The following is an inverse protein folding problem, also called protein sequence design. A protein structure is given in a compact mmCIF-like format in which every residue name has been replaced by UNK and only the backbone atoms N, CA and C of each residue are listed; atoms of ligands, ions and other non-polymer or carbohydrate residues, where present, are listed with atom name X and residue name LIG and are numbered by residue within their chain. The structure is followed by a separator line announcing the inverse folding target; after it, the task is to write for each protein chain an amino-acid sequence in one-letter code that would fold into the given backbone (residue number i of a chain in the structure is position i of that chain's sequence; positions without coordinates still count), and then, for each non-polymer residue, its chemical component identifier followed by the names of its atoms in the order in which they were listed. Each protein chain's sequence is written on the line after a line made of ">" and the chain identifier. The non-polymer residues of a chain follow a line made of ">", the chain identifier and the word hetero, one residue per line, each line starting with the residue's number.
data_IF_486597313766
#
_entry.id   IF_486597313766
#
_cell.length_a   1.000
_cell.length_b   1.000
_cell.length_c   1.000
_cell.angle_alpha   90.00
_cell.angle_beta   90.00
_cell.angle_gamma   90.00
#
_symmetry.space_group_name_H-M   'P 1'
#
loop_
_entity.id
_entity.type
_entity.pdbx_description
1 polymer ?
#
# COMPACT_ATOMS: atom_id res chain seq x y z
N UNK A 1 66.64 7.94 -52.63
CA UNK A 1 65.57 8.26 -50.92
C UNK A 1 64.29 9.26 -51.69
N UNK A 2 63.04 8.73 -51.56
CA UNK A 2 61.76 9.39 -51.92
C UNK A 2 60.99 9.83 -50.74
N UNK A 3 61.47 10.87 -50.11
CA UNK A 3 60.38 11.01 -49.14
C UNK A 3 58.98 11.46 -49.70
N UNK A 4 58.16 10.41 -49.44
CA UNK A 4 57.35 10.33 -49.77
C UNK A 4 56.26 11.33 -48.71
N UNK A 5 55.54 12.65 -49.14
CA UNK A 5 55.13 13.99 -48.44
C UNK A 5 53.88 13.43 -48.14
N UNK A 6 53.65 12.19 -47.22
CA UNK A 6 52.34 12.09 -46.29
C UNK A 6 51.59 13.42 -46.12
N UNK A 7 50.60 13.49 -47.95
CA UNK A 7 49.32 14.56 -47.66
C UNK A 7 48.65 14.03 -46.21
N UNK A 8 48.74 15.06 -45.24
CA UNK A 8 48.29 14.63 -43.88
C UNK A 8 46.62 14.77 -43.57
N UNK A 9 46.25 16.05 -44.83
CA UNK A 9 45.10 16.35 -44.79
C UNK A 9 43.98 15.37 -45.12
N UNK A 10 44.03 14.35 -45.60
CA UNK A 10 42.73 13.27 -45.72
C UNK A 10 42.93 12.09 -44.58
N UNK A 11 44.10 12.74 -43.80
CA UNK A 11 44.21 12.01 -42.74
C UNK A 11 43.47 12.53 -41.49
N UNK A 12 44.05 14.18 -41.82
CA UNK A 12 42.93 14.65 -40.56
C UNK A 12 41.40 14.78 -40.66
N UNK A 13 40.99 14.62 -42.29
CA UNK A 13 39.67 14.67 -42.72
C UNK A 13 39.01 13.67 -41.92
N UNK A 14 39.41 12.37 -42.20
CA UNK A 14 38.79 10.84 -41.65
C UNK A 14 38.83 11.02 -40.07
N UNK A 15 39.98 11.80 -39.66
CA UNK A 15 39.52 11.34 -37.76
C UNK A 15 38.92 12.14 -37.87
N UNK A 16 38.32 13.72 -38.23
CA UNK A 16 37.13 14.40 -37.50
C UNK A 16 36.00 13.84 -38.26
N UNK A 17 35.80 13.09 -39.33
CA UNK A 17 34.83 12.88 -39.55
C UNK A 17 34.06 11.13 -38.27
N UNK A 18 34.95 10.92 -38.45
CA UNK A 18 35.33 9.68 -37.35
C UNK A 18 35.00 10.08 -35.55
N UNK A 19 35.36 11.24 -35.29
CA UNK A 19 35.11 12.11 -34.04
C UNK A 19 33.32 11.92 -34.32
N UNK A 20 33.13 13.55 -35.29
CA UNK A 20 31.66 13.38 -35.25
C UNK A 20 30.62 12.33 -35.30
N UNK A 21 30.94 11.44 -36.25
CA UNK A 21 30.32 10.42 -36.18
C UNK A 21 30.01 9.03 -34.39
N UNK A 22 31.29 9.19 -33.74
CA UNK A 22 31.00 8.97 -32.23
C UNK A 22 30.67 9.69 -31.69
N UNK A 23 30.57 11.36 -31.66
CA UNK A 23 29.73 11.71 -30.72
C UNK A 23 28.21 11.52 -31.28
N UNK A 24 28.17 11.64 -32.59
CA UNK A 24 26.75 11.70 -32.96
C UNK A 24 26.44 10.35 -32.70
N UNK A 25 26.61 9.19 -32.40
CA UNK A 25 26.21 7.88 -32.13
C UNK A 25 25.86 8.17 -30.21
N UNK A 26 26.63 8.78 -29.91
CA UNK A 26 27.03 8.43 -28.12
C UNK A 26 25.89 9.74 -27.89
N UNK A 27 25.52 10.79 -28.45
CA UNK A 27 24.28 11.56 -28.19
C UNK A 27 22.74 10.83 -28.81
N UNK A 28 22.92 9.98 -29.75
CA UNK A 28 22.23 9.43 -30.60
C UNK A 28 21.49 8.43 -29.62
N UNK A 29 22.33 7.83 -29.20
CA UNK A 29 22.26 7.09 -27.98
C UNK A 29 21.89 7.22 -26.42
N UNK A 30 22.05 8.25 -25.51
CA UNK A 30 21.92 8.86 -24.92
C UNK A 30 19.97 9.43 -25.16
N UNK A 31 19.91 10.08 -26.20
CA UNK A 31 18.31 10.97 -26.70
C UNK A 31 17.46 9.66 -26.28
N UNK A 32 17.78 7.74 -26.88
CA UNK A 32 16.96 7.22 -27.44
C UNK A 32 16.86 6.52 -25.56
N UNK A 33 17.73 6.05 -25.31
CA UNK A 33 18.16 5.62 -23.50
C UNK A 33 17.16 6.12 -22.94
N UNK A 34 17.56 7.76 -22.82
CA UNK A 34 16.56 9.10 -21.88
C UNK A 34 14.86 8.73 -22.21
N UNK A 35 14.43 8.49 -23.07
CA UNK A 35 13.06 8.23 -24.03
C UNK A 35 12.49 6.97 -23.28
N UNK A 36 13.46 5.80 -23.45
CA UNK A 36 13.01 4.53 -23.02
C UNK A 36 13.19 4.35 -21.67
N UNK A 37 13.19 5.74 -20.53
CA UNK A 37 13.15 5.68 -19.51
C UNK A 37 11.71 6.86 -18.91
N UNK A 38 10.91 6.81 -19.86
CA UNK A 38 9.38 6.72 -19.06
C UNK A 38 8.71 6.76 -18.02
N UNK A 39 8.03 7.19 -16.83
CA UNK A 39 7.22 6.25 -16.06
C UNK A 39 6.29 7.46 -16.17
N UNK A 40 5.04 6.78 -16.55
CA UNK A 40 3.01 7.75 -15.97
C UNK A 40 3.41 7.27 -14.54
N UNK A 41 2.45 8.49 -14.02
CA UNK A 41 2.32 8.47 -12.41
C UNK A 41 0.94 8.64 -12.00
N UNK A 42 0.09 7.77 -12.39
CA UNK A 42 -1.09 8.26 -11.68
C UNK A 42 -1.10 9.49 -10.40
N UNK A 43 -2.11 10.53 -10.23
CA UNK A 43 -2.15 11.37 -9.07
C UNK A 43 -2.95 10.89 -8.69
N UNK A 44 -2.35 10.76 -6.57
CA UNK A 44 -2.90 10.31 -5.52
C UNK A 44 -2.97 11.88 -4.87
N UNK A 45 -4.31 11.16 -4.01
CA UNK A 45 -4.26 12.32 -2.80
C UNK A 45 -2.79 12.85 -1.78
N UNK A 46 -2.33 14.11 -2.30
CA UNK A 46 -0.90 14.29 -1.33
C UNK A 46 -0.62 15.42 -0.93
N UNK A 47 -1.77 15.89 0.24
CA UNK A 47 -1.92 17.75 0.31
C UNK A 47 -0.62 18.19 1.03
N UNK A 48 0.61 17.39 0.76
CA UNK A 48 1.40 18.19 1.38
C UNK A 48 2.48 17.92 0.73
N UNK A 49 2.28 17.77 -1.23
CA UNK A 49 2.91 17.21 -2.22
C UNK A 49 3.91 18.38 -2.95
N UNK A 50 3.20 19.56 -2.52
CA UNK A 50 3.57 21.40 -2.94
C UNK A 50 4.88 21.95 -1.84
N UNK A 51 4.73 21.34 -0.76
CA UNK A 51 5.61 21.58 0.55
C UNK A 51 7.23 22.08 0.01
N UNK A 52 7.82 23.12 0.75
CA UNK A 52 9.51 23.33 0.79
C UNK A 52 10.30 21.78 1.21
N UNK A 53 9.56 20.97 2.01
CA UNK A 53 10.25 20.06 2.40
C UNK A 53 10.41 18.46 1.49
N UNK A 54 8.70 18.48 1.13
CA UNK A 54 9.16 18.14 -0.65
C UNK A 54 9.90 18.31 -1.59
N UNK A 55 10.17 19.48 -1.98
CA UNK A 55 10.89 19.88 -3.19
C UNK A 55 12.19 19.89 -2.67
N UNK A 56 12.75 19.98 -1.99
CA UNK A 56 14.41 20.12 -0.97
C UNK A 56 14.43 18.48 -1.13
N UNK A 57 13.38 17.13 -0.59
CA UNK A 57 13.73 15.68 -0.42
C UNK A 57 13.99 15.43 -1.70
N UNK A 58 13.37 15.84 -2.57
CA UNK A 58 13.50 15.47 -4.37
C UNK A 58 14.43 15.77 -5.30
N UNK A 59 14.90 16.97 -4.78
CA UNK A 59 16.48 17.58 -4.85
C UNK A 59 17.85 16.44 -4.47
N UNK A 60 17.52 16.18 -3.32
CA UNK A 60 18.86 15.75 -2.08
C UNK A 60 18.41 13.90 -2.59
N UNK A 61 17.20 13.14 -3.72
CA UNK A 61 16.95 12.08 -3.94
C UNK A 61 18.70 11.50 -4.45
N UNK A 62 18.63 10.14 -4.09
CA UNK A 62 20.03 9.35 -4.89
C UNK A 62 19.58 9.07 -6.44
N UNK A 63 20.41 9.41 -7.35
CA UNK A 63 20.43 8.88 -8.68
C UNK A 63 20.11 7.76 -8.95
N UNK A 64 20.21 6.19 -8.25
CA UNK A 64 19.92 5.08 -8.09
C UNK A 64 19.32 4.68 -6.99
N UNK A 65 18.35 3.86 -6.92
CA UNK A 65 17.76 3.22 -6.06
C UNK A 65 16.92 1.64 -6.78
N UNK A 66 17.36 0.85 -5.79
CA UNK A 66 17.36 -0.71 -6.03
C UNK A 66 18.39 -1.56 -7.48
N UNK A 67 19.25 -0.26 -7.67
CA UNK A 67 19.89 -0.82 -8.56
C UNK A 67 19.31 0.09 -10.20
N UNK A 68 18.16 0.26 -9.94
CA UNK A 68 17.61 1.52 -10.61
C UNK A 68 18.27 2.69 -10.92
N UNK A 69 17.83 3.19 -12.29
CA UNK A 69 18.63 4.77 -12.56
C UNK A 69 17.36 5.41 -12.17
N UNK A 70 17.61 6.94 -12.14
CA UNK A 70 16.79 8.27 -12.12
C UNK A 70 15.49 7.52 -13.55
N UNK A 71 14.49 7.87 -13.52
CA UNK A 71 13.69 8.02 -14.60
C UNK A 71 12.88 9.39 -14.83
N UNK A 72 12.37 9.87 -16.29
CA UNK A 72 11.82 11.04 -16.29
C UNK A 72 10.16 10.58 -16.05
N UNK A 73 9.53 11.52 -15.42
CA UNK A 73 8.05 11.39 -15.26
C UNK A 73 7.16 12.20 -16.32
N UNK A 74 6.16 10.97 -17.18
CA UNK A 74 5.48 11.76 -18.30
C UNK A 74 4.29 13.01 -17.46
N UNK A 75 4.52 14.03 -18.27
CA UNK A 75 3.42 14.85 -17.86
C UNK A 75 2.04 14.35 -17.91
N UNK A 76 1.04 14.69 -17.04
CA UNK A 76 1.02 15.83 -15.73
C UNK A 76 2.04 15.18 -14.75
N UNK A 77 3.35 15.50 -14.61
CA UNK A 77 4.02 15.20 -13.46
C UNK A 77 3.29 16.02 -12.13
N UNK A 78 2.97 14.54 -11.18
CA UNK A 78 2.49 15.31 -9.53
C UNK A 78 3.32 15.67 -8.80
N UNK A 79 3.31 17.18 -8.38
CA UNK A 79 4.44 17.23 -7.23
C UNK A 79 4.44 16.42 -6.05
N UNK A 80 5.65 16.44 -5.72
CA UNK A 80 6.62 15.40 -4.55
C UNK A 80 6.66 14.14 -5.21
N UNK A 81 6.77 13.95 -6.78
CA UNK A 81 6.61 12.56 -6.88
C UNK A 81 8.41 12.82 -7.74
N UNK A 82 9.12 10.68 -7.50
CA UNK A 82 10.07 10.64 -8.59
C UNK A 82 9.92 9.14 -8.62
N UNK A 83 10.92 8.86 -9.64
CA UNK A 83 11.01 7.77 -10.27
C UNK A 83 12.00 7.05 -10.61
N UNK A 84 12.57 5.49 -10.40
CA UNK A 84 13.56 4.89 -10.65
C UNK A 84 13.60 3.45 -12.14
N UNK A 85 13.53 3.76 -12.90
CA UNK A 85 13.24 2.28 -13.76
C UNK A 85 14.34 1.71 -14.93
N UNK A 86 14.42 0.52 -15.14
CA UNK A 86 15.66 -0.35 -15.61
C UNK A 86 13.99 -1.52 -16.73
N UNK A 87 14.06 -1.20 -18.01
CA UNK A 87 12.61 -1.87 -18.68
C UNK A 87 11.56 -2.32 -18.15
N UNK A 88 10.66 -3.11 -17.46
CA UNK A 88 9.83 -2.65 -17.27
C UNK A 88 9.75 -3.26 -15.08
N UNK A 89 10.87 -3.16 -14.82
CA UNK A 89 11.39 -2.65 -13.43
C UNK A 89 11.24 -1.21 -13.14
N UNK A 90 10.88 -0.87 -11.76
CA UNK A 90 10.29 0.44 -11.42
C UNK A 90 10.10 0.23 -9.95
N UNK A 91 10.56 1.71 -9.53
CA UNK A 91 10.89 2.39 -7.93
C UNK A 91 9.83 3.41 -8.43
N UNK A 92 8.83 3.89 -7.40
CA UNK A 92 8.53 5.01 -7.80
C UNK A 92 8.17 5.43 -6.25
N UNK A 93 8.72 7.10 -5.77
CA UNK A 93 8.05 8.22 -4.67
C UNK A 93 7.56 9.05 -4.53
N UNK A 94 6.41 9.22 -3.86
CA UNK A 94 5.97 10.11 -3.34
C UNK A 94 5.59 10.75 -1.99
N UNK A 95 6.28 11.91 -2.29
CA UNK A 95 6.42 13.24 -0.75
C UNK A 95 5.03 13.56 -0.18
N UNK A 96 4.51 13.61 0.58
CA UNK A 96 3.38 14.43 1.32
C UNK A 96 2.13 13.87 1.03
N UNK A 97 1.93 12.65 0.62
CA UNK A 97 0.59 11.46 1.16
C UNK A 97 0.46 11.81 2.73
N UNK A 98 -0.85 11.52 2.76
CA UNK A 98 -1.48 10.92 3.83
C UNK A 98 -0.61 10.03 4.46
N UNK A 99 -0.83 9.52 6.13
CA UNK A 99 -0.71 8.01 6.25
C UNK A 99 -1.71 7.56 5.91
N UNK A 100 -1.19 5.97 5.78
CA UNK A 100 -2.02 4.89 4.86
C UNK A 100 -3.25 4.03 6.09
N UNK A 101 -4.33 4.31 5.81
CA UNK A 101 -4.77 3.80 6.94
C UNK A 101 -4.99 2.22 7.47
N UNK A 102 -3.98 1.42 6.79
CA UNK A 102 -3.32 0.32 6.66
C UNK A 102 -2.42 0.46 8.23
N UNK A 103 -2.22 1.34 8.90
CA UNK A 103 -0.78 2.06 9.71
C UNK A 103 -1.91 2.14 11.25
N UNK A 104 -2.14 0.51 11.85
CA UNK A 104 -3.02 0.89 13.06
C UNK A 104 -2.08 0.28 13.96
N UNK A 105 -2.24 0.42 15.49
CA UNK A 105 -2.00 -0.47 16.83
C UNK A 105 -1.71 -2.30 16.21
N UNK A 106 -1.83 -2.59 15.21
CA UNK A 106 -1.18 -3.99 15.09
C UNK A 106 -0.38 -3.90 14.04
N UNK A 107 -0.04 -2.49 13.60
CA UNK A 107 1.02 -2.58 12.25
C UNK A 107 2.60 -2.99 12.75
N UNK A 108 3.16 -3.51 11.72
CA UNK A 108 4.78 -3.84 11.93
C UNK A 108 5.71 -3.09 11.39
N UNK A 109 6.60 -2.03 12.00
CA UNK A 109 7.24 -1.07 11.28
C UNK A 109 8.71 -1.65 11.74
N UNK A 110 9.58 -1.17 10.57
CA UNK A 110 10.80 -1.28 10.39
C UNK A 110 11.69 0.61 10.68
N UNK A 111 12.87 -0.12 11.36
CA UNK A 111 13.43 1.33 11.48
C UNK A 111 14.99 0.80 10.20
N UNK A 112 14.77 2.09 9.15
CA UNK A 112 16.11 1.92 8.23
C UNK A 112 16.34 3.16 7.78
N UNK A 113 18.06 3.15 8.13
CA UNK A 113 18.82 4.57 8.06
C UNK A 113 17.88 5.29 9.24
N UNK A 114 17.43 4.91 10.57
CA UNK A 114 16.75 6.31 11.43
C UNK A 114 15.43 7.02 11.04
N UNK A 115 14.92 5.81 9.90
CA UNK A 115 13.07 6.60 9.66
C UNK A 115 12.55 5.07 9.48
N UNK A 116 11.35 5.42 10.29
CA UNK A 116 10.30 4.30 10.61
C UNK A 116 9.54 3.99 9.72
N UNK A 117 9.33 2.63 9.51
CA UNK A 117 8.45 2.80 7.49
C UNK A 117 7.30 1.31 8.01
N UNK A 118 6.56 1.78 7.93
CA UNK A 118 5.02 0.85 7.80
C UNK A 118 5.34 0.22 6.55
N UNK A 119 4.96 -1.52 5.70
CA UNK A 119 5.21 -1.65 4.81
C UNK A 119 3.24 -2.30 4.19
N UNK A 120 3.00 -1.72 3.51
CA UNK A 120 1.54 -2.42 2.77
C UNK A 120 1.85 -3.09 1.74
N UNK A 121 1.47 -4.29 1.67
CA UNK A 121 1.39 -5.16 -0.37
C UNK A 121 0.27 -4.87 -0.34
N UNK A 122 0.26 -5.32 -1.41
CA UNK A 122 -0.80 -5.57 -2.27
C UNK A 122 -1.43 -6.54 -2.76
N UNK A 123 -2.42 -7.28 -2.57
CA UNK A 123 -2.63 -8.66 -1.86
C UNK A 123 -2.64 -9.28 -3.36
N UNK A 124 -1.67 -10.23 -3.62
CA UNK A 124 -1.85 -11.77 -5.01
C UNK A 124 -0.65 -11.19 -5.52
N UNK A 125 0.13 -9.89 -5.19
CA UNK A 125 1.39 -9.39 -6.02
C UNK A 125 2.64 -9.19 -5.42
N UNK A 126 3.37 -9.05 -5.95
CA UNK A 126 4.73 -8.69 -5.56
C UNK A 126 5.05 -7.05 -5.25
N UNK A 127 4.19 -6.14 -5.54
CA UNK A 127 3.92 -5.00 -5.24
C UNK A 127 3.68 -5.07 -4.00
N UNK A 128 4.43 -3.15 -3.61
CA UNK A 128 4.68 -3.28 -2.03
C UNK A 128 4.73 -2.06 -2.23
N UNK A 129 4.40 -0.86 -1.05
CA UNK A 129 4.47 0.78 -0.80
C UNK A 129 4.86 0.60 0.55
N UNK A 130 6.09 1.35 0.92
CA UNK A 130 6.36 1.65 2.42
C UNK A 130 6.01 3.36 2.54
N UNK A 131 5.34 3.53 3.83
CA UNK A 131 4.97 4.47 4.26
C UNK A 131 6.09 4.91 5.35
N UNK A 132 6.56 6.07 5.45
CA UNK A 132 7.27 6.50 6.58
C UNK A 132 6.22 6.97 7.74
N UNK A 133 6.34 6.70 9.12
CA UNK A 133 5.54 6.74 9.98
C UNK A 133 5.74 7.94 11.26
N UNK A 134 7.46 8.34 11.38
CA UNK A 134 8.05 8.83 12.04
C UNK A 134 8.36 10.60 11.16
N UNK A 135 7.94 10.68 9.78
CA UNK A 135 8.22 11.72 9.15
C UNK A 135 7.25 12.33 8.73
N UNK A 136 7.75 14.18 8.94
CA UNK A 136 6.22 14.91 8.36
C UNK A 136 7.28 15.54 7.42
N UNK A 137 6.48 15.65 5.80
CA UNK A 137 5.61 15.08 5.18
C UNK A 137 5.53 14.00 4.94
N UNK A 138 4.60 12.96 5.02
CA UNK A 138 4.75 11.19 4.69
C UNK A 138 5.24 11.28 3.81
N UNK A 139 6.19 10.38 3.32
CA UNK A 139 6.68 9.65 2.03
C UNK A 139 6.37 8.08 1.96
N UNK A 140 6.02 7.95 0.73
CA UNK A 140 5.43 6.86 -0.15
C UNK A 140 6.16 6.25 -1.00
N UNK A 141 6.98 5.16 -0.86
CA UNK A 141 8.08 4.43 -1.85
C UNK A 141 7.13 3.12 -2.16
N UNK A 142 7.23 2.60 -3.85
CA UNK A 142 6.27 1.54 -4.26
C UNK A 142 7.30 0.98 -5.15
N UNK A 143 7.69 -0.07 -5.08
CA UNK A 143 8.75 -1.26 -5.45
C UNK A 143 7.56 -2.75 -5.68
N UNK A 144 8.00 -3.56 -7.09
CA UNK A 144 7.97 -4.79 -6.86
C UNK A 144 8.74 -5.65 -6.32
N UNK A 145 8.37 -6.83 -5.88
CA UNK A 145 9.47 -7.77 -5.25
C UNK A 145 10.69 -7.33 -4.35
N UNK A 146 11.45 -6.44 -4.39
CA UNK A 146 12.43 -5.69 -3.54
C UNK A 146 12.31 -4.45 -2.70
N UNK A 147 12.55 -4.59 -1.41
CA UNK A 147 12.49 -3.32 -0.44
C UNK A 147 13.67 -2.09 -1.13
N UNK A 148 13.30 -1.35 -1.74
CA UNK A 148 13.99 0.55 -2.06
C UNK A 148 14.03 0.74 -0.74
N UNK A 149 13.85 0.87 0.64
CA UNK A 149 13.65 1.63 1.86
C UNK A 149 15.38 1.85 2.19
N UNK A 150 16.29 0.83 1.77
CA UNK A 150 17.82 2.09 2.29
C UNK A 150 18.43 2.71 1.59
N UNK A 151 18.15 2.79 0.25
CA UNK A 151 18.59 3.84 -0.46
C UNK A 151 18.37 4.90 -0.50
N UNK A 152 16.81 5.51 -0.07
CA UNK A 152 15.99 6.50 -0.14
C UNK A 152 15.79 7.39 1.42
N UNK A 153 15.94 6.42 2.77
CA UNK A 153 15.99 6.46 3.76
C UNK A 153 17.37 7.70 4.27
N UNK A 154 18.11 7.85 3.84
CA UNK A 154 19.07 8.74 4.12
C UNK A 154 18.59 10.23 3.61
N UNK A 155 17.99 10.23 3.02
CA UNK A 155 17.45 11.49 2.40
C UNK A 155 16.54 12.17 3.59
N UNK A 156 15.68 11.06 3.25
CA UNK A 156 14.78 10.96 3.63
C UNK A 156 14.39 10.78 5.23
N UNK A 157 15.57 11.30 5.89
CA UNK A 157 15.98 11.12 7.20
C UNK A 157 16.32 12.86 7.49
N UNK A 158 16.60 13.26 6.92
CA UNK A 158 16.67 15.31 6.45
C UNK A 158 15.04 15.79 6.84
N UNK A 159 14.22 15.57 6.78
CA UNK A 159 12.57 15.50 6.54
C UNK A 159 12.58 15.87 8.51
N UNK A 160 11.66 16.75 9.03
CA UNK A 160 11.25 16.74 10.49
C UNK A 160 10.55 15.44 10.81
N UNK A 161 10.93 15.07 11.96
CA UNK A 161 10.66 13.89 12.77
C UNK A 161 8.84 14.39 13.24
N UNK A 162 7.94 13.48 13.13
CA UNK A 162 6.62 13.18 13.46
C UNK A 162 6.30 12.33 14.42
N UNK A 163 6.25 12.38 15.54
CA UNK A 163 5.29 10.88 16.26
C UNK A 163 3.44 11.14 15.42
N UNK A 164 3.43 10.26 14.92
CA UNK A 164 2.04 9.54 14.78
C UNK A 164 1.44 8.81 15.33
N UNK A 165 0.18 9.32 15.49
CA UNK A 165 -1.06 8.24 16.14
C UNK A 165 -1.20 6.70 15.19
N UNK A 166 -1.21 5.99 15.72
CA UNK A 166 -1.64 4.90 14.87
C UNK A 166 -3.24 5.01 14.24
N UNK A 167 -3.87 4.78 13.47
CA UNK A 167 -5.31 4.38 13.33
C UNK A 167 -5.85 3.63 14.49
N UNK A 168 -7.11 3.34 14.83
CA UNK A 168 -7.83 2.65 15.37
C UNK A 168 -7.99 1.37 14.42
N UNK A 169 -8.35 0.09 14.67
CA UNK A 169 -8.29 -1.05 14.08
C UNK A 169 -10.15 -0.63 13.60
N UNK A 170 -10.45 -0.88 12.72
CA UNK A 170 -11.63 -1.26 12.10
C UNK A 170 -12.77 -1.83 12.83
N UNK A 171 -13.78 -1.67 13.49
CA UNK A 171 -15.17 -2.17 14.12
C UNK A 171 -14.94 -1.59 15.84
N UNK A 172 -13.35 -1.08 16.04
CA UNK A 172 -13.39 -0.90 17.53
C UNK A 172 -14.38 -0.23 18.36
N UNK A 173 -14.42 1.13 17.41
CA UNK A 173 -15.75 1.93 18.07
C UNK A 173 -16.69 2.03 17.99
N UNK A 174 -17.35 0.52 17.57
CA UNK A 174 -18.89 0.25 16.98
C UNK A 174 -19.49 0.12 18.63
N UNK A 175 -20.73 0.41 18.54
CA UNK A 175 -21.81 0.15 20.26
C UNK A 175 -21.50 -1.90 20.04
N UNK A 176 -21.32 -2.33 20.99
CA UNK A 176 -22.00 -3.68 21.28
C UNK A 176 -23.14 -3.65 22.25
N UNK A 177 -24.60 -3.22 21.50
CA UNK A 177 -25.65 -3.51 23.16
C UNK A 177 -25.78 -5.09 23.42
N UNK A 178 -25.74 -6.06 22.50
CA UNK A 178 -26.23 -7.16 22.28
C UNK A 178 -24.86 -8.20 22.77
N UNK A 179 -23.53 -7.37 23.46
CA UNK A 179 -22.40 -8.32 23.91
C UNK A 179 -22.96 -9.79 24.38
N UNK A 180 -24.09 -9.52 25.80
CA UNK A 180 -24.40 -10.71 26.33
C UNK A 180 -24.82 -11.58 25.79
N UNK A 181 -25.38 -12.00 24.13
CA UNK A 181 -25.28 -13.02 23.38
C UNK A 181 -24.66 -13.45 22.96
N UNK A 182 -23.06 -12.46 22.85
CA UNK A 182 -22.01 -13.19 22.33
C UNK A 182 -21.09 -14.21 22.69
N UNK A 183 -21.33 -14.51 23.85
CA UNK A 183 -20.22 -15.42 24.51
C UNK A 183 -20.03 -17.02 23.76
N UNK A 184 -21.48 -17.41 23.35
CA UNK A 184 -20.69 -18.63 22.71
C UNK A 184 -20.65 -18.79 20.59
N UNK A 185 -20.43 -16.97 20.28
CA UNK A 185 -19.93 -17.23 19.35
C UNK A 185 -18.28 -16.96 19.90
N UNK A 186 -17.75 -15.67 20.59
CA UNK A 186 -16.28 -15.71 20.64
C UNK A 186 -15.66 -16.95 21.37
N UNK A 187 -16.60 -17.64 22.16
CA UNK A 187 -15.78 -18.89 22.53
C UNK A 187 -15.57 -20.14 21.67
N UNK A 188 -16.35 -19.64 20.34
CA UNK A 188 -16.45 -20.94 19.31
C UNK A 188 -15.31 -20.25 18.38
N UNK A 189 -14.67 -18.97 18.39
CA UNK A 189 -14.07 -18.74 17.26
C UNK A 189 -12.67 -19.66 16.87
N UNK A 190 -12.06 -19.55 16.10
CA UNK A 190 -10.87 -20.26 15.54
C UNK A 190 -9.71 -19.82 16.18
N UNK A 191 -8.70 -21.01 16.46
CA UNK A 191 -7.69 -20.42 16.43
C UNK A 191 -6.70 -19.31 15.15
N UNK A 192 -6.78 -20.23 14.10
CA UNK A 192 -6.66 -19.28 12.77
C UNK A 192 -8.27 -19.47 12.16
N UNK A 193 -8.30 -17.94 11.08
CA UNK A 193 -9.02 -18.12 9.99
C UNK A 193 -8.39 -18.18 8.71
N UNK A 194 -8.56 -18.98 7.80
CA UNK A 194 -7.57 -18.97 6.84
C UNK A 194 -6.26 -19.66 7.18
N UNK A 195 -5.40 -18.28 6.77
CA UNK A 195 -3.71 -18.22 6.96
C UNK A 195 -3.61 -17.54 7.66
N UNK A 196 -4.51 -16.73 8.48
CA UNK A 196 -4.34 -15.85 9.47
C UNK A 196 -4.75 -16.51 10.68
N UNK A 197 -3.40 -16.09 12.07
CA UNK A 197 -4.05 -16.48 13.37
C UNK A 197 -4.54 -15.34 14.21
N UNK A 198 -5.04 -16.03 14.96
CA UNK A 198 -5.86 -15.29 16.01
C UNK A 198 -4.72 -14.60 16.80
N UNK A 199 -4.76 -13.58 16.89
CA UNK A 199 -3.88 -11.76 17.79
C UNK A 199 -4.65 -11.21 19.19
N UNK A 200 -5.65 -11.49 18.61
CA UNK A 200 -6.62 -10.23 20.07
C UNK A 200 -7.73 -11.37 19.41
N UNK A 201 -8.32 -11.52 20.83
CA UNK A 201 -10.07 -11.60 21.29
C UNK A 201 -10.19 -10.99 22.78
N UNK A 202 -10.67 -10.42 22.98
CA UNK A 202 -11.04 -9.86 24.04
C UNK A 202 -12.51 -9.27 24.12
N UNK A 203 -13.71 -9.59 25.29
CA UNK A 203 -14.63 -8.84 25.11
C UNK A 203 -15.30 -9.48 23.82
N UNK A 204 -16.08 -8.42 22.93
CA UNK A 204 -16.95 -8.87 21.38
C UNK A 204 -16.44 -9.26 20.77
N UNK A 205 -14.99 -8.61 20.66
CA UNK A 205 -14.10 -8.66 19.33
C UNK A 205 -12.88 -9.50 19.03
N UNK A 206 -13.16 -9.88 18.07
CA UNK A 206 -11.68 -10.89 17.75
C UNK A 206 -10.76 -10.26 16.19
N UNK A 207 -9.35 -10.43 16.54
CA UNK A 207 -8.55 -9.99 15.04
C UNK A 207 -7.69 -11.02 14.85
N UNK A 208 -8.06 -11.75 13.29
CA UNK A 208 -7.26 -12.41 12.64
C UNK A 208 -5.95 -11.87 11.64
N UNK A 209 -4.92 -11.78 12.06
CA UNK A 209 -3.72 -11.05 11.45
C UNK A 209 -2.36 -11.79 10.99
N UNK A 210 -2.14 -11.91 9.72
CA UNK A 210 -0.72 -12.41 9.13
C UNK A 210 0.25 -10.92 9.01
N UNK A 211 1.26 -11.81 8.48
CA UNK A 211 2.10 -10.73 8.19
C UNK A 211 1.92 -10.18 6.71
N UNK A 212 2.48 -8.47 6.56
CA UNK A 212 1.63 -8.09 4.74
C UNK A 212 0.57 -8.92 4.49
N UNK A 213 -0.71 -8.65 5.48
CA UNK A 213 -1.97 -9.20 4.66
C UNK A 213 -2.71 -8.38 5.76
N UNK A 214 -4.01 -7.52 5.59
CA UNK A 214 -4.86 -7.13 5.74
C UNK A 214 -5.77 -7.72 7.41
N UNK A 215 -5.58 -7.54 8.28
CA UNK A 215 -6.66 -7.91 9.21
C UNK A 215 -8.00 -8.74 8.65
N UNK A 216 -7.91 -9.61 9.75
CA UNK A 216 -9.43 -9.75 9.82
C UNK A 216 -10.24 -9.42 10.92
N UNK A 217 -11.39 -8.57 11.24
CA UNK A 217 -11.71 -8.10 12.52
C UNK A 217 -12.97 -8.22 12.93
N UNK A 218 -13.29 -8.99 13.68
CA UNK A 218 -14.87 -9.31 14.14
C UNK A 218 -15.34 -8.35 15.04
N UNK A 219 -16.86 -7.71 15.06
CA UNK A 219 -17.27 -7.35 16.48
C UNK A 219 -19.18 -7.91 16.57
N UNK A 220 -18.89 -8.49 17.76
CA UNK A 220 -20.14 -9.09 17.78
C UNK A 220 -21.05 -8.11 18.69
N UNK A 221 -22.65 -8.87 18.31
CA UNK A 221 -23.88 -7.98 18.80
C UNK A 221 -23.34 -6.11 19.02
N UNK A 222 -23.21 -5.83 17.38
CA UNK A 222 -23.08 -4.26 17.23
C UNK A 222 -24.21 -4.12 16.97
N UNK A 223 -24.83 -2.70 16.83
CA UNK A 223 -26.17 -2.20 16.41
C UNK A 223 -25.93 -2.26 15.43
N UNK A 224 -27.63 -1.87 14.53
CA UNK A 224 -27.89 -2.26 13.14
C UNK A 224 -26.89 -1.33 12.33
N UNK A 225 -26.55 -0.97 11.31
CA UNK A 225 -25.24 0.12 10.73
C UNK A 225 -26.26 0.74 10.28
N UNK A 226 -25.93 2.68 10.66
CA UNK A 226 -26.54 3.02 9.86
C UNK A 226 -26.83 3.64 8.76
N UNK A 227 -26.43 2.87 7.96
CA UNK A 227 -26.50 3.36 6.50
C UNK A 227 -27.45 2.18 6.00
N UNK A 228 -27.54 0.84 6.72
CA UNK A 228 -28.48 -0.36 6.49
C UNK A 228 -30.48 -0.07 6.30
N UNK A 229 -30.68 0.49 5.14
CA UNK A 229 -32.17 1.09 4.88
C UNK A 229 -33.11 0.14 4.25
N UNK A 230 -34.48 0.03 4.07
CA UNK A 230 -34.94 -0.86 3.32
C UNK A 230 -35.05 -0.64 1.92
N UNK A 231 -34.69 -1.75 0.99
CA UNK A 231 -34.19 -2.24 -0.21
C UNK A 231 -32.57 -2.12 -0.48
N UNK A 232 -31.78 -1.94 0.38
CA UNK A 232 -31.02 -2.12 0.72
C UNK A 232 -30.34 -4.07 -0.02
N UNK A 233 -29.31 -4.06 -0.90
CA UNK A 233 -28.84 -5.43 -1.50
C UNK A 233 -28.03 -5.99 -0.64
N UNK A 234 -28.68 -7.07 0.13
CA UNK A 234 -28.56 -8.04 0.58
C UNK A 234 -27.44 -9.42 0.18
N UNK A 235 -26.67 -9.74 0.19
CA UNK A 235 -25.46 -10.88 -0.20
C UNK A 235 -26.08 -12.25 0.66
N UNK A 236 -26.48 -13.49 0.40
CA UNK A 236 -26.50 -14.53 0.71
C UNK A 236 -26.02 -15.31 1.27
N UNK A 237 -25.03 -15.56 1.82
CA UNK A 237 -24.05 -16.74 2.70
C UNK A 237 -24.73 -17.71 3.17
N UNK A 238 -25.00 -18.83 3.23
CA UNK A 238 -25.82 -19.77 3.58
C UNK A 238 -27.25 -19.36 4.18
N UNK A 239 -27.33 -19.63 5.49
CA UNK A 239 -28.68 -19.03 5.77
C UNK A 239 -28.40 -17.38 6.67
N UNK A 240 -27.35 -17.00 6.27
CA UNK A 240 -26.91 -15.54 6.69
C UNK A 240 -27.24 -14.58 5.70
N UNK A 241 -27.78 -13.44 5.91
CA UNK A 241 -27.88 -12.40 5.07
C UNK A 241 -26.93 -11.35 5.32
N UNK A 242 -25.65 -11.27 4.66
CA UNK A 242 -24.96 -9.99 4.65
C UNK A 242 -25.18 -8.91 3.91
N UNK A 243 -24.80 -7.30 4.47
CA UNK A 243 -25.15 -6.06 4.16
C UNK A 243 -24.01 -5.77 4.27
N UNK A 244 -22.98 -5.03 2.90
CA UNK A 244 -21.86 -4.67 2.77
C UNK A 244 -22.28 -2.74 3.07
N UNK A 245 -21.86 -2.33 4.21
CA UNK A 245 -21.86 -1.02 4.85
C UNK A 245 -20.16 -0.38 4.84
N UNK A 246 -20.72 0.69 5.14
CA UNK A 246 -19.43 1.91 4.98
C UNK A 246 -18.19 1.38 6.42
N UNK A 247 -18.63 0.56 7.43
CA UNK A 247 -17.46 -0.04 8.17
C UNK A 247 -17.45 -1.27 8.22
N UNK A 248 -18.01 -1.94 7.08
CA UNK A 248 -17.67 -3.91 6.86
C UNK A 248 -19.00 -3.85 6.53
N UNK A 249 -18.95 -5.88 6.64
CA UNK A 249 -19.95 -6.86 6.38
C UNK A 249 -20.94 -6.71 7.74
N UNK A 250 -22.06 -6.90 7.10
CA UNK A 250 -23.27 -7.02 8.73
C UNK A 250 -23.72 -8.22 8.50
N UNK A 251 -23.78 -9.23 9.26
CA UNK A 251 -24.54 -10.05 9.44
C UNK A 251 -25.63 -10.42 9.87
N UNK A 252 -27.30 -9.97 9.28
CA UNK A 252 -28.31 -9.68 9.50
C UNK A 252 -29.00 -10.97 10.17
N UNK A 253 -30.01 -10.54 10.41
CA UNK A 253 -31.27 -11.79 11.17
C UNK A 253 -30.97 -12.55 11.93
N UNK A 254 -30.26 -12.30 12.85
CA UNK A 254 -29.70 -13.49 14.07
C UNK A 254 -29.83 -12.31 15.14
N UNK A 255 -29.88 -13.15 16.36
CA UNK A 255 -30.25 -12.25 17.52
C UNK A 255 -29.33 -11.69 18.23
N UNK A 256 -27.72 -11.60 17.79
CA UNK A 256 -27.13 -10.44 17.60
C UNK A 256 -26.08 -10.36 16.18
N UNK A 257 -26.16 -8.60 15.85
CA UNK A 257 -25.67 -8.89 14.85
C UNK A 257 -23.71 -8.87 14.87
N UNK A 258 -23.14 -9.89 13.97
CA UNK A 258 -22.21 -9.71 13.42
C UNK A 258 -21.56 -8.69 12.69
N UNK A 259 -20.31 -8.05 12.86
CA UNK A 259 -19.87 -7.32 12.01
C UNK A 259 -18.62 -7.90 12.08
N UNK A 260 -18.24 -7.67 10.35
CA UNK A 260 -16.63 -8.18 9.85
C UNK A 260 -15.60 -7.00 9.24
N UNK A 261 -14.61 -6.72 8.90
CA UNK A 261 -13.69 -5.92 8.46
C UNK A 261 -12.74 -6.60 8.13
N UNK A 262 -12.77 -7.17 6.59
CA UNK A 262 -11.65 -8.40 5.78
C UNK A 262 -11.82 -7.96 4.44
N UNK A 263 -10.57 -8.18 3.77
CA UNK A 263 -10.05 -8.17 2.51
C UNK A 263 -11.04 -8.83 1.70
N UNK A 264 -11.36 -8.21 0.38
CA UNK A 264 -12.52 -8.52 -0.41
C UNK A 264 -12.28 -9.71 -1.14
N UNK A 265 -10.76 -10.27 -1.18
CA UNK A 265 -10.65 -11.55 -1.46
C UNK A 265 -10.52 -13.01 -0.14
N UNK A 266 -10.96 -12.34 1.05
CA UNK A 266 -11.26 -13.36 2.02
C UNK A 266 -12.90 -14.16 1.72
N UNK A 267 -12.81 -14.25 0.92
CA UNK A 267 -14.48 -14.81 0.58
C UNK A 267 -14.60 -16.65 1.21
N UNK A 268 -13.78 -17.39 1.53
CA UNK A 268 -13.35 -18.59 2.15
C UNK A 268 -13.37 -18.48 4.12
N UNK A 269 -13.22 -17.50 4.37
CA UNK A 269 -13.16 -16.98 5.90
C UNK A 269 -14.73 -16.12 6.37
N UNK A 270 -15.13 -15.30 5.57
CA UNK A 270 -16.19 -14.94 5.51
C UNK A 270 -17.74 -16.24 5.66
N UNK A 271 -17.82 -17.27 4.58
CA UNK A 271 -17.73 -18.55 4.94
C UNK A 271 -17.76 -19.54 5.93
N UNK A 272 -16.56 -19.32 6.97
CA UNK A 272 -16.11 -20.05 7.75
C UNK A 272 -16.99 -19.12 8.96
N UNK A 273 -16.93 -17.73 9.12
CA UNK A 273 -17.40 -17.02 10.44
C UNK A 273 -19.10 -16.88 10.35
N UNK A 274 -19.49 -17.47 8.79
CA UNK A 274 -20.90 -17.77 8.49
C UNK A 274 -21.39 -18.75 9.05
N UNK A 275 -20.50 -19.94 9.06
CA UNK A 275 -21.19 -21.18 9.59
C UNK A 275 -20.38 -20.87 11.27
N UNK A 276 -19.83 -19.95 11.57
CA UNK A 276 -19.92 -20.25 13.14
C UNK A 276 -21.28 -19.11 13.49
N UNK A 277 -21.54 -18.46 12.88
CA UNK A 277 -22.99 -17.38 13.41
C UNK A 277 -23.81 -18.60 13.55
N UNK A 278 -24.35 -19.04 12.01
CA UNK A 278 -24.98 -19.88 12.69
C UNK A 278 -25.56 -20.90 13.66
N UNK A 279 -24.14 -21.78 14.28
CA UNK A 279 -24.06 -22.56 14.84
C UNK A 279 -23.94 -21.67 16.39
N UNK A 280 -23.84 -20.38 17.16
CA UNK A 280 -23.89 -19.92 18.12
C UNK A 280 -24.83 -18.91 18.50
N UNK A 281 -24.87 -18.57 17.30
CA UNK A 281 -26.27 -17.32 17.24
C UNK A 281 -27.47 -17.52 16.83
N UNK A 282 -28.54 -17.54 17.86
CA UNK A 282 -29.50 -18.12 17.31
C UNK A 282 -30.37 -16.85 15.81
N UNK A 283 -31.60 -17.41 14.88
CA UNK A 283 -31.77 -16.40 14.32
C UNK A 283 -33.30 -15.46 15.15
N UNK A 284 -33.33 -14.08 14.37
CA UNK A 284 -34.42 -13.81 14.77
C UNK A 284 -36.20 -14.05 14.82
N UNK A 285 -36.38 -14.36 15.72
CA UNK A 285 -37.74 -15.22 15.39
C UNK A 285 -38.99 -14.15 15.11
N UNK A 286 -39.37 -14.52 13.97
CA UNK A 286 -40.32 -13.60 13.18
C UNK A 286 -41.46 -13.47 14.40
N UNK A 287 -42.37 -12.17 14.45
CA UNK A 287 -43.09 -11.99 15.51
C UNK A 287 -44.68 -12.82 14.84
N UNK A 288 -45.31 -13.65 15.67
CA UNK A 288 -46.38 -14.06 14.33
C UNK A 288 -47.39 -12.75 13.94
#
# INVERSE_FOLDING_TARGET
>A
MRENQFNRTPVYIALGLAIVLVVGVLVGARLVSDRSRQVQLSAVPAPQAESQECSALLDDLPTTVAGLRRATLVDPVPPGAAAWSLGDNRVTLRCGVSLPEQYTELSRTADVAGVEWVKVADPGTDLATWYTVDREPVVAVTAEGQDPTGDVSPAIAQLPEKQWKPFALPLSDLATPEAQRCTGFMGALPKNLGDNPLVRSEGTRAVWAAEDHAPIVVACGVEQPADYAAGARLTQVNNVPWFVGQDGYFALGRQALVAVSMPPEATDELLEITNLIEKTIPPVQSAP
#
